data_IF_223429599378
#
_entry.id   IF_223429599378
#
_cell.length_a   1.000
_cell.length_b   1.000
_cell.length_c   1.000
_cell.angle_alpha   90.00
_cell.angle_beta   90.00
_cell.angle_gamma   90.00
#
_symmetry.space_group_name_H-M   'P 1'
#
loop_
_entity.id
_entity.type
_entity.pdbx_description
1 polymer ?
#
# COMPACT_ATOMS: atom_id res chain seq x y z
N UNK A 1 22.91 -4.25 -40.98
CA UNK A 1 23.06 -5.02 -39.72
C UNK A 1 22.86 -3.43 -38.33
N UNK A 2 23.57 -2.15 -38.91
CA UNK A 2 23.28 -1.31 -38.25
C UNK A 2 22.14 -0.84 -37.72
N UNK A 3 20.84 -1.26 -38.88
CA UNK A 3 19.48 -0.44 -38.30
C UNK A 3 18.77 -1.59 -37.11
N UNK A 4 19.54 -2.76 -37.24
CA UNK A 4 18.82 -3.44 -35.69
C UNK A 4 19.61 -3.14 -34.69
N UNK A 5 20.85 -2.92 -34.57
CA UNK A 5 21.60 -2.74 -33.34
C UNK A 5 21.08 -1.18 -33.02
N UNK A 6 20.92 -0.56 -33.50
CA UNK A 6 20.20 0.62 -33.41
C UNK A 6 18.86 0.63 -32.47
N UNK A 7 18.21 0.04 -33.28
CA UNK A 7 16.81 -0.30 -32.49
C UNK A 7 16.86 -1.12 -31.38
N UNK A 8 18.17 -1.96 -31.08
CA UNK A 8 17.78 -3.10 -29.91
C UNK A 8 18.77 -2.34 -28.89
N UNK A 9 19.20 -0.76 -28.97
CA UNK A 9 19.69 0.16 -28.28
C UNK A 9 18.64 1.02 -28.07
N UNK A 10 17.89 1.37 -28.77
CA UNK A 10 16.58 2.09 -28.68
C UNK A 10 15.30 1.68 -27.57
N UNK A 11 14.81 -0.29 -28.16
CA UNK A 11 14.50 -0.44 -26.95
C UNK A 11 14.72 -0.85 -25.46
N UNK A 12 16.24 -1.19 -25.56
CA UNK A 12 16.73 -1.22 -24.32
C UNK A 12 16.64 0.44 -23.93
N UNK A 13 17.15 1.39 -24.30
CA UNK A 13 16.69 2.67 -23.38
C UNK A 13 15.11 2.75 -22.78
N UNK A 14 14.53 2.38 -23.60
CA UNK A 14 12.61 2.60 -23.31
C UNK A 14 12.36 1.80 -21.97
N UNK A 15 13.24 0.59 -21.89
CA UNK A 15 12.82 -0.31 -21.23
C UNK A 15 13.44 0.54 -20.26
N UNK A 16 14.47 0.75 -19.44
CA UNK A 16 15.16 1.08 -18.71
C UNK A 16 14.58 2.65 -18.04
N UNK A 17 14.03 3.01 -19.17
CA UNK A 17 13.18 4.32 -18.71
C UNK A 17 11.89 3.99 -17.91
N UNK A 18 11.27 2.76 -18.39
CA UNK A 18 9.79 2.35 -18.28
C UNK A 18 10.19 1.86 -16.36
N UNK A 19 11.34 1.76 -16.36
CA UNK A 19 11.76 0.82 -14.62
C UNK A 19 11.48 1.91 -14.32
N UNK A 20 12.44 2.91 -14.17
CA UNK A 20 12.56 4.25 -13.88
C UNK A 20 11.72 4.74 -13.27
N UNK A 21 10.44 5.17 -14.05
CA UNK A 21 9.36 6.05 -14.21
C UNK A 21 8.52 5.16 -13.29
N UNK A 22 8.20 3.92 -13.11
CA UNK A 22 7.71 2.83 -12.19
C UNK A 22 8.25 2.76 -10.87
N UNK A 23 9.37 2.54 -10.39
CA UNK A 23 9.77 2.93 -10.06
C UNK A 23 9.49 4.10 -8.68
N UNK A 24 9.51 5.12 -9.49
CA UNK A 24 9.19 6.61 -8.92
C UNK A 24 7.70 7.01 -8.44
N UNK A 25 7.05 6.12 -9.54
CA UNK A 25 5.26 6.19 -9.20
C UNK A 25 5.21 4.77 -8.15
N UNK A 26 6.30 3.94 -7.39
CA UNK A 26 6.01 3.33 -6.11
C UNK A 26 5.42 4.33 -4.85
N UNK A 27 6.25 4.92 -4.32
CA UNK A 27 5.73 5.55 -3.59
C UNK A 27 4.44 6.49 -3.40
N UNK A 28 4.25 7.11 -4.63
CA UNK A 28 2.80 7.73 -4.64
C UNK A 28 1.89 7.06 -4.44
N UNK A 29 1.95 5.68 -4.67
CA UNK A 29 1.03 4.74 -4.63
C UNK A 29 1.16 3.90 -2.93
N UNK A 30 2.03 3.60 -2.50
CA UNK A 30 2.08 3.50 -1.09
C UNK A 30 1.46 5.00 -0.42
N UNK A 31 1.89 5.82 -0.33
CA UNK A 31 0.51 7.02 0.62
C UNK A 31 -0.73 7.06 0.18
N UNK A 32 -1.26 7.08 -1.04
CA UNK A 32 -2.20 7.28 -1.45
C UNK A 32 -3.02 5.25 -0.55
N UNK A 33 -2.46 4.42 -0.47
CA UNK A 33 -2.81 3.46 0.15
C UNK A 33 -2.78 3.37 1.55
N UNK A 34 -1.62 3.95 1.99
CA UNK A 34 -1.87 4.06 3.56
C UNK A 34 -2.78 5.35 4.21
N UNK A 35 -3.30 6.02 3.43
CA UNK A 35 -4.12 7.53 3.63
C UNK A 35 -6.09 6.51 3.78
N UNK A 36 -6.10 5.60 2.53
CA UNK A 36 -7.14 4.82 2.59
C UNK A 36 -7.40 3.45 3.65
N UNK A 37 -6.10 3.02 3.94
CA UNK A 37 -6.18 1.93 5.22
C UNK A 37 -6.25 2.84 6.25
N UNK A 38 -5.99 4.19 6.68
CA UNK A 38 -5.77 4.83 8.09
C UNK A 38 -6.97 5.00 7.55
N UNK A 39 -8.20 5.80 6.81
CA UNK A 39 -9.15 5.93 6.98
C UNK A 39 -10.55 4.68 7.08
N UNK A 40 -10.18 3.85 6.62
CA UNK A 40 -10.67 2.42 6.84
C UNK A 40 -10.33 1.88 8.10
N UNK A 41 -9.67 1.89 9.03
CA UNK A 41 -8.73 1.40 10.32
C UNK A 41 -9.90 2.33 11.49
N UNK A 42 -9.96 4.08 10.91
CA UNK A 42 -10.33 5.12 11.79
C UNK A 42 -12.09 4.54 11.96
N UNK A 43 -12.30 4.50 10.72
CA UNK A 43 -13.88 4.02 10.57
C UNK A 43 -14.00 2.47 11.59
N UNK A 44 -13.09 1.68 11.31
CA UNK A 44 -13.12 0.17 12.00
C UNK A 44 -13.20 0.59 13.22
N UNK A 45 -12.05 1.90 14.14
CA UNK A 45 -11.93 1.91 15.63
C UNK A 45 -13.57 2.84 15.96
N UNK A 46 -13.83 3.71 14.96
CA UNK A 46 -15.26 4.32 15.45
C UNK A 46 -16.29 3.55 15.71
N UNK A 47 -16.55 1.99 14.68
CA UNK A 47 -17.72 1.34 14.89
C UNK A 47 -17.60 0.45 16.21
N UNK A 48 -16.04 -0.12 15.85
CA UNK A 48 -15.70 -1.26 17.03
C UNK A 48 -15.35 -0.55 18.67
N UNK A 49 -15.19 0.44 18.69
CA UNK A 49 -14.61 1.47 19.51
C UNK A 49 -16.38 1.53 20.52
N UNK A 50 -17.16 2.08 19.71
CA UNK A 50 -18.29 2.22 19.95
C UNK A 50 -19.48 0.99 20.73
N UNK A 51 -19.43 -0.23 20.12
CA UNK A 51 -19.58 -1.14 20.19
C UNK A 51 -19.40 -2.47 20.80
N UNK A 52 -17.81 -2.37 21.03
CA UNK A 52 -16.56 -3.57 21.39
C UNK A 52 -15.78 -2.56 22.74
N UNK A 53 -15.51 -1.52 22.90
CA UNK A 53 -14.73 -0.47 23.50
C UNK A 53 -13.24 -1.11 23.08
N UNK A 54 -13.10 -1.65 22.02
CA UNK A 54 -11.43 -1.70 20.82
C UNK A 54 -10.77 -0.53 20.74
N UNK A 55 -9.93 -0.39 21.18
CA UNK A 55 -8.96 0.60 21.10
C UNK A 55 -7.72 0.56 20.35
N UNK A 56 -8.07 0.51 18.73
CA UNK A 56 -6.82 0.08 17.80
C UNK A 56 -5.97 1.20 18.01
N UNK A 57 -4.60 1.08 17.61
CA UNK A 57 -3.55 1.79 17.58
C UNK A 57 -3.40 2.38 16.30
N UNK A 58 -3.54 3.53 15.29
CA UNK A 58 -3.67 3.26 14.47
C UNK A 58 -2.13 4.28 13.97
N UNK A 59 -1.22 3.03 13.57
CA UNK A 59 0.11 3.53 13.03
C UNK A 59 0.11 3.90 11.32
N UNK A 60 1.56 4.44 10.49
CA UNK A 60 1.55 4.45 9.47
C UNK A 60 1.63 3.18 8.81
N UNK A 61 2.58 1.88 9.10
CA UNK A 61 2.79 0.96 9.30
C UNK A 61 1.44 -0.37 8.92
N UNK A 62 0.66 -0.11 10.01
CA UNK A 62 -0.85 -0.96 10.17
C UNK A 62 -2.19 -0.43 8.96
N UNK A 63 -2.14 0.88 8.94
CA UNK A 63 -3.07 1.48 7.68
C UNK A 63 -2.34 1.44 6.39
N UNK A 64 -1.06 1.20 6.26
CA UNK A 64 -0.65 0.14 4.95
C UNK A 64 -0.81 -1.02 4.53
N UNK A 65 -0.72 -1.76 6.01
CA UNK A 65 -0.93 -3.01 5.82
C UNK A 65 -2.44 -3.20 4.97
N UNK A 66 -3.52 -2.16 6.22
CA UNK A 66 -4.91 -2.40 5.77
C UNK A 66 -5.63 -1.46 4.40
N UNK A 67 -4.56 -0.44 4.41
CA UNK A 67 -4.95 -0.03 2.87
C UNK A 67 -4.20 -0.93 1.52
N UNK A 68 -3.21 -1.44 1.74
CA UNK A 68 -2.56 -2.19 0.36
C UNK A 68 -3.37 -3.77 0.16
N UNK A 69 -3.57 -4.35 1.77
CA UNK A 69 -4.48 -5.59 1.78
C UNK A 69 -6.54 -5.45 1.38
N UNK A 70 -6.73 -4.02 1.67
CA UNK A 70 -8.11 -3.88 2.58
C UNK A 70 -8.85 -4.74 3.42
N UNK A 71 -9.95 -5.04 3.14
CA UNK A 71 -10.72 -5.98 3.97
C UNK A 71 -10.07 -6.86 4.98
N UNK A 72 -9.33 -7.97 4.50
CA UNK A 72 -8.26 -8.90 4.76
C UNK A 72 -8.08 -8.30 5.67
N UNK A 73 -6.80 -7.37 5.12
CA UNK A 73 -5.85 -6.41 5.60
C UNK A 73 -6.33 -5.87 7.14
N UNK A 74 -7.18 -5.33 7.43
CA UNK A 74 -8.17 -4.38 8.49
C UNK A 74 -8.40 -5.56 9.71
N UNK A 75 -8.67 -6.67 9.16
CA UNK A 75 -9.25 -7.35 9.82
C UNK A 75 -7.70 -7.96 10.31
N UNK A 76 -6.78 -8.42 9.64
CA UNK A 76 -5.70 -8.76 10.31
C UNK A 76 -5.29 -8.36 11.57
N UNK A 77 -5.29 -6.69 11.42
CA UNK A 77 -4.70 -5.77 11.88
C UNK A 77 -5.59 -5.66 13.49
N UNK A 78 -7.28 -5.94 13.09
CA UNK A 78 -7.59 -5.55 14.46
C UNK A 78 -7.45 -6.55 15.40
N UNK A 79 -7.46 -8.09 14.72
CA UNK A 79 -6.94 -9.44 15.60
C UNK A 79 -6.05 -9.35 16.07
N UNK A 80 -4.72 -8.85 15.77
CA UNK A 80 -3.60 -8.71 16.03
C UNK A 80 -3.73 -7.40 17.01
N UNK A 81 -4.07 -6.53 17.07
CA UNK A 81 -4.29 -5.41 18.35
C UNK A 81 -4.94 -5.82 19.38
N UNK A 82 -6.16 -6.84 19.24
CA UNK A 82 -6.64 -7.26 20.25
C UNK A 82 -6.38 -8.68 20.46
N UNK A 83 -5.66 -9.77 20.02
CA UNK A 83 -5.27 -11.08 20.71
C UNK A 83 -3.77 -10.65 20.81
N UNK A 84 -2.72 -9.95 20.17
CA UNK A 84 -1.34 -10.26 19.87
C UNK A 84 -1.17 -8.65 20.47
N UNK A 85 -1.76 -8.06 21.54
CA UNK A 85 -1.60 -6.77 22.08
C UNK A 85 -0.44 -7.46 23.41
#
# INVERSE_FOLDING_TARGET
MEIIASLGSLAIGVVILWIVVKLLSLPFKLVWNGIVGAVMLWLANLLGGALFNITIHITIIKALIAGFFGIPGAAAVILWDLFAK
#
